data_IF_340052407646
#
_entry.id   IF_340052407646
#
_cell.length_a   1.000
_cell.length_b   1.000
_cell.length_c   1.000
_cell.angle_alpha   90.00
_cell.angle_beta   90.00
_cell.angle_gamma   90.00
#
_symmetry.space_group_name_H-M   'P 1'
#
loop_
_entity.id
_entity.type
_entity.pdbx_description
1 polymer ?
#
# COMPACT_ATOMS: atom_id res chain seq x y z
N UNK A 1 19.96 -4.28 10.92
CA UNK A 1 18.93 -4.87 10.40
C UNK A 1 17.69 -3.69 10.41
N UNK A 2 16.98 -3.17 9.74
CA UNK A 2 15.77 -2.63 10.50
C UNK A 2 14.81 -3.54 9.72
N UNK A 3 13.41 -3.97 10.87
CA UNK A 3 12.13 -4.61 10.62
C UNK A 3 11.03 -4.27 10.32
N UNK A 4 11.58 -2.85 9.83
CA UNK A 4 10.00 -2.05 9.18
C UNK A 4 9.48 -2.46 8.01
N UNK A 5 8.17 -3.47 7.99
CA UNK A 5 7.95 -4.00 6.56
C UNK A 5 7.07 -2.85 5.82
N UNK A 6 7.60 -2.49 4.46
CA UNK A 6 7.31 -2.02 3.62
C UNK A 6 5.43 -2.77 2.49
N UNK A 7 5.09 -1.92 1.92
CA UNK A 7 4.71 -2.45 0.36
C UNK A 7 4.07 -0.66 -0.41
N UNK A 8 3.94 -1.05 -1.66
CA UNK A 8 4.03 0.33 -2.96
C UNK A 8 2.96 0.86 -1.78
N UNK A 9 2.78 2.31 -2.66
CA UNK A 9 2.12 2.98 -1.79
C UNK A 9 0.37 2.88 -2.45
N UNK A 10 0.51 2.23 -3.81
CA UNK A 10 -1.18 2.28 -4.95
C UNK A 10 -1.99 1.90 -4.02
N UNK A 11 -2.15 0.47 -3.01
CA UNK A 11 -3.30 0.54 -2.40
C UNK A 11 -3.81 1.60 -1.47
N UNK A 12 -3.00 1.70 -0.74
CA UNK A 12 -3.28 3.01 0.39
C UNK A 12 -4.03 4.37 -0.65
N UNK A 13 -3.11 4.60 -1.31
CA UNK A 13 -3.24 5.88 -2.68
C UNK A 13 -4.62 5.33 -3.46
N UNK A 14 -4.86 4.52 -3.60
CA UNK A 14 -6.70 4.49 -4.11
C UNK A 14 -7.53 4.30 -3.42
N UNK A 15 -7.35 3.71 -1.81
CA UNK A 15 -8.66 4.35 -1.12
C UNK A 15 -8.74 5.70 -1.03
N UNK A 16 -7.27 6.05 -0.40
CA UNK A 16 -7.31 7.83 -0.47
C UNK A 16 -7.77 8.80 -1.64
N UNK A 17 -7.96 8.15 -2.71
CA UNK A 17 -8.42 9.30 -3.71
C UNK A 17 -9.37 8.65 -3.98
N UNK A 18 -9.95 7.39 -3.60
CA UNK A 18 -11.22 7.27 -4.07
C UNK A 18 -12.06 7.68 -2.78
N UNK A 19 -11.87 7.90 -1.83
CA UNK A 19 -12.58 8.79 -0.11
C UNK A 19 -12.63 10.27 -0.65
N UNK A 20 -11.36 10.48 -1.70
CA UNK A 20 -11.60 11.92 -1.99
C UNK A 20 -12.56 12.22 -2.76
N UNK A 21 -12.84 10.79 -3.78
CA UNK A 21 -13.74 11.94 -4.40
C UNK A 21 -15.07 11.32 -4.58
N UNK A 22 -15.93 10.87 -3.82
CA UNK A 22 -17.11 10.52 -2.81
C UNK A 22 -16.98 11.47 -1.46
N UNK A 23 -16.00 12.45 -1.32
CA UNK A 23 -16.36 13.18 0.15
C UNK A 23 -15.87 13.07 1.22
N UNK A 24 -15.76 11.84 1.49
CA UNK A 24 -15.22 10.79 2.44
C UNK A 24 -14.31 11.41 3.55
N UNK A 25 -14.32 12.31 4.62
CA UNK A 25 -13.01 12.99 5.25
C UNK A 25 -12.05 11.82 5.98
N UNK A 26 -11.57 11.49 5.77
CA UNK A 26 -10.69 10.93 5.83
C UNK A 26 -9.58 11.66 7.27
N UNK A 27 -8.96 11.05 8.36
CA UNK A 27 -8.05 11.21 9.47
C UNK A 27 -6.81 11.68 8.89
N UNK A 28 -6.12 12.72 9.22
CA UNK A 28 -5.21 13.54 8.53
C UNK A 28 -4.20 13.02 8.38
N UNK A 29 -3.30 12.04 9.08
CA UNK A 29 -2.50 11.18 9.08
C UNK A 29 -2.93 9.96 7.88
N UNK A 30 -3.90 10.07 7.14
CA UNK A 30 -3.83 9.21 5.58
C UNK A 30 -4.60 9.92 4.97
N UNK A 31 -4.53 11.71 4.97
CA UNK A 31 -4.81 12.28 3.50
C UNK A 31 -3.87 12.71 2.40
N UNK A 32 -2.76 12.47 3.03
CA UNK A 32 -1.47 12.96 1.94
C UNK A 32 -0.94 11.81 1.18
N UNK A 33 -1.38 10.30 1.56
CA UNK A 33 -1.14 9.42 0.89
C UNK A 33 -1.60 9.37 -1.06
N UNK A 34 -2.57 10.23 -0.68
CA UNK A 34 -2.89 10.61 -2.12
C UNK A 34 -2.45 11.17 -3.60
N UNK A 35 -1.39 11.54 -2.28
CA UNK A 35 -0.23 12.56 -3.78
C UNK A 35 1.02 11.34 -4.14
N UNK A 36 0.99 10.25 -3.57
CA UNK A 36 1.74 9.39 -3.75
C UNK A 36 2.19 9.12 -5.24
N UNK A 37 3.61 8.80 -5.54
CA UNK A 37 3.67 7.74 -7.17
C UNK A 37 3.48 6.17 -6.20
N UNK A 38 2.59 5.56 -7.06
CA UNK A 38 2.30 3.99 -7.12
C UNK A 38 3.28 3.13 -6.73
N UNK A 39 4.19 3.56 -6.53
CA UNK A 39 5.67 2.36 -6.53
C UNK A 39 6.49 3.03 -5.15
N UNK A 40 6.24 4.11 -5.03
CA UNK A 40 6.75 4.95 -3.38
C UNK A 40 6.47 3.75 -2.34
N UNK A 41 7.43 3.47 -1.53
CA UNK A 41 6.99 2.93 -0.46
C UNK A 41 6.83 3.13 0.83
N UNK A 42 5.46 2.37 1.57
CA UNK A 42 4.49 3.09 2.98
C UNK A 42 4.91 1.85 3.50
N UNK A 43 4.36 2.16 4.86
CA UNK A 43 4.13 0.64 6.16
C UNK A 43 3.32 0.01 5.71
N UNK A 44 3.90 -1.00 5.90
CA UNK A 44 2.79 -2.38 5.40
C UNK A 44 1.28 -2.28 6.05
N UNK A 45 1.17 -1.98 7.31
CA UNK A 45 -0.19 -1.95 7.67
C UNK A 45 -1.17 -0.34 7.59
N UNK A 46 -0.37 0.59 7.05
CA UNK A 46 -1.08 1.84 6.46
C UNK A 46 -2.68 1.29 6.01
N UNK A 47 -2.58 0.50 5.24
CA UNK A 47 -3.81 0.11 4.20
C UNK A 47 -4.92 -0.48 5.26
N UNK A 48 -4.27 -1.33 6.66
CA UNK A 48 -4.98 -2.07 7.24
C UNK A 48 -6.21 -1.15 8.16
N UNK A 49 -5.15 0.13 8.57
CA UNK A 49 -5.00 1.34 9.46
C UNK A 49 -6.56 1.71 8.95
N UNK A 50 -6.00 2.26 7.82
CA UNK A 50 -6.97 2.93 6.86
C UNK A 50 -8.14 2.49 6.99
N UNK A 51 -8.71 0.93 6.40
CA UNK A 51 -9.60 -0.01 5.98
C UNK A 51 -10.55 0.07 7.29
N UNK A 52 -9.48 -0.50 8.21
CA UNK A 52 -10.45 -0.27 9.76
C UNK A 52 -10.92 1.05 10.12
N UNK A 53 -10.71 1.73 9.49
CA UNK A 53 -11.12 3.62 10.22
C UNK A 53 -12.43 3.80 9.33
N UNK A 54 -12.16 3.34 7.78
CA UNK A 54 -13.59 3.58 6.92
C UNK A 54 -14.54 2.66 7.32
N UNK A 55 -13.76 1.03 7.93
CA UNK A 55 -15.13 -0.14 7.86
C UNK A 55 -15.99 0.98 9.64
N UNK A 56 -15.42 1.19 10.42
CA UNK A 56 -15.88 2.00 11.61
C UNK A 56 -16.96 2.97 11.54
N UNK A 57 -16.31 3.86 10.31
CA UNK A 57 -17.23 4.83 9.79
C UNK A 57 -18.01 5.41 9.10
N UNK A 58 -17.86 4.73 7.72
CA UNK A 58 -18.69 4.58 6.62
C UNK A 58 -20.02 3.79 7.22
N UNK A 59 -21.05 4.80 6.81
CA UNK A 59 -22.50 4.16 6.67
C UNK A 59 -22.90 3.24 5.01
N UNK A 60 -22.33 3.45 4.25
CA UNK A 60 -22.54 2.65 3.14
C UNK A 60 -22.17 1.40 2.63
N UNK A 61 -22.70 0.87 2.74
CA UNK A 61 -22.62 -0.94 2.96
C UNK A 61 -22.00 -1.47 2.03
N UNK A 62 -22.43 -0.74 0.88
CA UNK A 62 -21.87 -0.87 -1.04
C UNK A 62 -20.52 0.10 -0.97
N UNK A 63 -19.44 0.48 0.10
CA UNK A 63 -18.88 1.35 -0.03
C UNK A 63 -17.60 0.72 -1.02
N UNK A 64 -16.96 -0.92 -0.74
CA UNK A 64 -16.07 -1.67 -1.32
C UNK A 64 -16.76 -2.30 -2.70
N UNK A 65 -18.00 -2.33 -3.21
CA UNK A 65 -18.30 -2.96 -3.90
C UNK A 65 -17.93 -1.33 -5.70
N UNK A 66 -17.82 -0.48 -4.64
CA UNK A 66 -17.70 0.84 -5.43
C UNK A 66 -16.45 1.38 -5.78
N UNK A 67 -15.66 1.30 -5.00
CA UNK A 67 -14.57 1.39 -4.72
C UNK A 67 -13.94 0.43 -5.81
N UNK A 68 -14.37 -1.06 -5.49
CA UNK A 68 -13.33 -1.99 -6.42
C UNK A 68 -13.86 -1.73 -8.18
N UNK A 69 -14.68 -1.39 -8.55
CA UNK A 69 -14.45 -0.48 -9.87
C UNK A 69 -13.49 0.22 -10.23
N UNK A 70 -12.65 1.00 -9.38
CA UNK A 70 -11.51 2.03 -9.15
C UNK A 70 -10.10 0.97 -9.06
N UNK A 71 -10.14 -0.04 -8.87
CA UNK A 71 -9.36 -1.00 -8.16
C UNK A 71 -8.77 -1.61 -9.16
N UNK A 72 -9.37 -2.56 -9.58
CA UNK A 72 -9.32 -3.45 -11.05
C UNK A 72 -8.31 -2.86 -12.02
N UNK A 73 -8.66 -2.11 -12.94
CA UNK A 73 -8.16 -1.47 -13.77
C UNK A 73 -6.41 -0.69 -13.67
N UNK A 74 -6.34 -0.80 -12.45
CA UNK A 74 -4.94 -0.05 -12.17
C UNK A 74 -3.98 -0.58 -11.34
N UNK A 75 -4.74 -1.79 -10.69
CA UNK A 75 -3.85 -3.36 -10.46
C UNK A 75 -2.85 -3.81 -11.86
N UNK A 76 -4.16 -4.01 -12.38
CA UNK A 76 -3.44 -4.72 -13.76
C UNK A 76 -2.15 -3.60 -14.92
N UNK A 77 -2.33 -2.38 -14.39
CA UNK A 77 -1.10 -1.67 -15.01
C UNK A 77 -0.20 -1.59 -14.52
N UNK A 78 -0.58 -1.88 -12.57
CA UNK A 78 0.80 -2.24 -11.92
C UNK A 78 1.10 -3.52 -11.84
N UNK A 79 0.71 -4.30 -11.97
CA UNK A 79 1.64 -5.28 -12.03
C UNK A 79 2.24 -5.93 -13.32
N UNK A 80 1.91 -5.21 -13.98
CA UNK A 80 2.26 -5.71 -15.44
C UNK A 80 2.54 -6.85 -16.23
N UNK A 81 1.65 -7.70 -15.39
CA UNK A 81 1.53 -9.48 -15.78
C UNK A 81 1.08 -9.39 -16.91
N UNK A 82 1.46 -10.32 -17.66
CA UNK A 82 0.74 -10.62 -19.57
C UNK A 82 -0.45 -11.32 -18.46
N UNK A 83 -1.61 -10.75 -19.52
CA UNK A 83 -2.89 -11.24 -19.43
C UNK A 83 -3.68 -12.10 -20.47
N UNK A 84 -2.63 -12.40 -21.38
CA UNK A 84 -2.83 -12.86 -23.02
C UNK A 84 -3.25 -14.29 -22.32
N UNK A 85 -4.06 -15.06 -23.33
CA UNK A 85 -4.76 -16.27 -23.33
C UNK A 85 -3.64 -17.31 -23.26
N UNK A 86 -2.50 -16.96 -23.71
CA UNK A 86 -1.10 -17.79 -24.50
C UNK A 86 -0.61 -18.14 -22.84
N UNK A 87 -1.14 -17.21 -21.54
CA UNK A 87 -0.67 -17.59 -20.52
C UNK A 87 -1.44 -18.53 -19.92
N UNK A 88 -1.30 -19.18 -19.32
CA UNK A 88 -2.14 -19.86 -18.33
C UNK A 88 -2.48 -19.24 -16.65
N UNK A 89 -3.61 -19.61 -16.54
CA UNK A 89 -3.69 -19.46 -14.83
C UNK A 89 -2.73 -19.58 -13.54
N UNK A 90 -2.27 -20.88 -13.98
CA UNK A 90 -1.17 -21.32 -12.84
C UNK A 90 0.02 -20.35 -12.72
N UNK A 91 0.53 -19.70 -13.98
CA UNK A 91 1.47 -19.27 -14.70
C UNK A 91 1.22 -17.57 -14.13
N UNK A 92 0.47 -16.86 -14.47
CA UNK A 92 -0.38 -16.23 -14.07
C UNK A 92 -0.61 -15.56 -12.44
N UNK A 93 -0.68 -16.84 -11.56
CA UNK A 93 -0.98 -16.57 -10.11
C UNK A 93 0.63 -16.75 -9.80
N UNK A 94 1.44 -17.26 -10.01
CA UNK A 94 2.97 -17.16 -10.26
C UNK A 94 3.29 -16.08 -10.15
N UNK A 95 3.69 -15.04 -11.56
CA UNK A 95 3.97 -14.09 -11.77
C UNK A 95 3.64 -12.73 -10.69
N UNK A 96 2.06 -12.92 -10.27
CA UNK A 96 1.57 -12.12 -9.29
C UNK A 96 1.95 -12.12 -8.18
N UNK A 97 2.45 -13.25 -7.34
CA UNK A 97 3.07 -13.41 -6.14
C UNK A 97 4.25 -13.25 -6.68
N UNK A 98 5.25 -13.71 -7.15
CA UNK A 98 6.43 -12.99 -7.87
C UNK A 98 6.55 -11.62 -7.96
N UNK A 99 5.63 -11.29 -8.40
CA UNK A 99 5.50 -9.51 -8.89
C UNK A 99 5.80 -8.94 -7.59
N UNK A 100 4.83 -9.00 -6.03
CA UNK A 100 4.58 -8.48 -4.55
C UNK A 100 5.62 -9.24 -3.52
N UNK A 101 6.17 -10.24 -4.00
CA UNK A 101 7.17 -10.56 -3.21
C UNK A 101 8.31 -9.49 -3.70
N UNK A 102 9.13 -9.29 -4.69
CA UNK A 102 10.03 -8.31 -5.12
C UNK A 102 9.34 -6.76 -4.79
N UNK A 103 8.23 -6.41 -4.63
CA UNK A 103 8.06 -4.69 -3.89
C UNK A 103 7.42 -4.74 -2.67
N UNK A 104 6.75 -5.67 -1.86
CA UNK A 104 6.61 -5.52 -0.33
C UNK A 104 6.69 -6.72 0.41
N UNK A 105 7.11 -6.35 1.72
CA UNK A 105 7.24 -7.53 2.59
C UNK A 105 5.78 -7.62 3.15
N UNK A 106 4.72 -8.59 1.79
CA UNK A 106 3.48 -9.36 2.17
C UNK A 106 4.34 -10.64 2.24
N UNK A 107 3.26 -11.54 3.37
CA UNK A 107 4.31 -12.48 3.76
C UNK A 107 3.21 -13.57 2.78
N UNK A 108 3.37 -13.73 1.66
CA UNK A 108 3.03 -14.42 0.41
C UNK A 108 3.51 -15.66 0.18
N UNK A 109 3.02 -16.88 -0.10
CA UNK A 109 4.08 -17.45 -0.16
C UNK A 109 3.36 -18.68 -1.36
N UNK A 110 4.26 -18.71 -2.73
CA UNK A 110 3.79 -19.97 -3.68
C UNK A 110 4.05 -20.96 -2.89
N UNK A 111 3.03 -22.06 -3.37
CA UNK A 111 3.02 -23.46 -2.99
C UNK A 111 2.79 -24.31 -4.15
N UNK A 112 3.67 -25.44 -4.34
CA UNK A 112 3.01 -26.53 -5.28
C UNK A 112 1.95 -27.15 -4.60
N UNK A 113 0.90 -27.79 -4.89
CA UNK A 113 -0.17 -28.54 -4.26
C UNK A 113 -0.32 -29.50 -5.27
N UNK A 114 0.23 -30.49 -5.91
CA UNK A 114 0.57 -31.16 -6.79
C UNK A 114 0.00 -30.56 -8.11
N UNK A 115 -1.76 -31.20 -8.29
CA UNK A 115 -2.25 -30.62 -9.51
C UNK A 115 -2.67 -29.45 -9.49
N UNK A 116 -1.97 -28.21 -8.65
CA UNK A 116 -2.59 -26.72 -8.62
C UNK A 116 -1.08 -25.95 -7.96
N UNK A 117 -1.38 -24.90 -8.67
CA UNK A 117 -0.27 -23.85 -7.65
C UNK A 117 -0.96 -23.07 -7.05
N UNK A 118 -0.56 -22.29 -5.91
CA UNK A 118 -1.23 -21.71 -4.58
C UNK A 118 -0.41 -20.93 -4.03
N UNK A 119 -1.12 -19.08 -4.56
CA UNK A 119 -0.97 -18.25 -3.14
C UNK A 119 -1.52 -18.38 -1.95
N UNK A 120 -0.93 -18.65 -1.10
CA UNK A 120 -1.16 -18.69 0.33
C UNK A 120 -0.32 -17.40 1.51
N UNK A 121 -1.53 -16.57 1.99
CA UNK A 121 -0.97 -15.14 2.26
C UNK A 121 -1.86 -15.55 3.60
N UNK A 122 -1.32 -15.25 4.94
CA UNK A 122 -1.33 -15.97 5.85
C UNK A 122 -1.95 -14.48 6.41
N UNK A 123 -2.70 -14.63 7.78
CA UNK A 123 -3.71 -13.44 7.92
C UNK A 123 -3.38 -13.17 9.90
N UNK A 124 -3.73 -12.09 10.18
CA UNK A 124 -3.91 -11.65 11.11
C UNK A 124 -5.25 -12.51 11.68
N UNK A 125 -5.47 -12.63 13.26
CA UNK A 125 -6.40 -12.66 13.96
C UNK A 125 -7.32 -11.49 13.74
N UNK A 126 -9.08 -12.14 13.77
CA UNK A 126 -9.70 -11.67 13.10
C UNK A 126 -10.16 -10.40 14.13
N UNK A 127 -9.69 -9.92 15.37
CA UNK A 127 -9.62 -8.56 15.77
C UNK A 127 -8.91 -7.50 15.38
N UNK A 128 -8.18 -8.17 14.39
CA UNK A 128 -7.24 -6.97 13.70
C UNK A 128 -7.13 -7.09 12.38
N UNK A 129 -7.85 -7.67 11.95
CA UNK A 129 -8.30 -7.94 10.28
C UNK A 129 -9.49 -7.06 10.03
N UNK A 130 -9.14 -6.72 8.57
CA UNK A 130 -9.72 -5.94 7.67
C UNK A 130 -10.28 -7.18 6.90
N UNK A 131 -11.92 -7.00 6.86
CA UNK A 131 -12.53 -7.71 5.29
C UNK A 131 -11.77 -7.27 4.12
N UNK A 132 -11.40 -6.07 4.06
CA UNK A 132 -11.51 -5.18 2.23
C UNK A 132 -9.38 -5.48 2.58
N UNK A 133 -8.67 -6.15 3.37
CA UNK A 133 -7.61 -7.13 2.38
C UNK A 133 -7.81 -7.70 2.15
N UNK A 134 -8.48 -9.13 2.90
CA UNK A 134 -8.93 -10.09 1.99
C UNK A 134 -9.84 -10.05 0.67
N UNK A 135 -10.39 -8.85 0.40
CA UNK A 135 -11.51 -8.57 -0.70
C UNK A 135 -10.31 -7.97 -1.80
N UNK A 136 -9.53 -7.35 -1.59
CA UNK A 136 -8.53 -6.85 -2.12
C UNK A 136 -7.73 -7.82 -2.68
N UNK A 137 -7.38 -8.67 -2.24
CA UNK A 137 -6.15 -9.76 -2.86
C UNK A 137 -7.36 -10.84 -3.56
N UNK A 138 -8.64 -10.86 -3.37
CA UNK A 138 -9.31 -11.62 -4.30
C UNK A 138 -9.91 -11.04 -5.70
N UNK A 139 -10.01 -9.66 -5.57
CA UNK A 139 -10.66 -8.87 -6.79
C UNK A 139 -9.04 -8.79 -7.49
N UNK A 140 -7.94 -8.65 -7.27
CA UNK A 140 -6.74 -8.63 -7.59
C UNK A 140 -6.51 -9.96 -8.45
N UNK A 141 -6.81 -10.96 -7.77
CA UNK A 141 -6.36 -12.38 -8.72
C UNK A 141 -7.22 -12.73 -9.46
N UNK A 142 -8.72 -12.28 -8.95
CA UNK A 142 -9.97 -12.71 -10.26
C UNK A 142 -9.30 -11.68 -11.53
N UNK A 143 -9.19 -10.39 -11.51
CA UNK A 143 -9.01 -10.06 -12.75
C UNK A 143 -8.16 -10.42 -13.45
N UNK A 144 -6.78 -11.20 -12.48
CA UNK A 144 -5.26 -11.49 -13.22
C UNK A 144 -5.62 -12.95 -13.79
N UNK A 145 -6.83 -13.95 -12.99
CA UNK A 145 -6.58 -14.76 -13.71
C UNK A 145 -7.42 -14.57 -14.62
N UNK A 146 -7.57 -13.59 -15.49
CA UNK A 146 -9.31 -13.36 -16.76
C UNK A 146 -10.46 -14.11 -16.13
N UNK A 147 -10.66 -14.08 -14.82
CA UNK A 147 -12.02 -14.93 -14.50
C UNK A 147 -12.89 -14.73 -14.89
N UNK A 148 -13.80 -15.52 -16.03
CA UNK A 148 -15.28 -15.05 -16.70
C UNK A 148 -16.10 -16.20 -16.23
N UNK A 149 -17.04 -15.70 -15.66
CA UNK A 149 -18.62 -15.88 -15.13
C UNK A 149 -19.07 -17.19 -15.65
N UNK A 150 -18.16 -17.66 -16.65
CA UNK A 150 -18.64 -19.02 -17.11
C UNK A 150 -17.48 -20.37 -17.18
N UNK A 151 -17.38 -20.74 -15.78
CA UNK A 151 -16.50 -22.35 -15.57
C UNK A 151 -15.25 -22.06 -15.16
N UNK A 152 -15.30 -22.44 -14.00
CA UNK A 152 -13.82 -23.14 -13.62
C UNK A 152 -13.61 -23.89 -12.50
N UNK A 153 -13.87 -25.43 -12.39
CA UNK A 153 -13.22 -26.17 -11.19
C UNK A 153 -11.84 -26.14 -11.58
N UNK A 154 -10.93 -25.35 -11.93
CA UNK A 154 -9.42 -24.80 -11.97
C UNK A 154 -9.18 -23.72 -11.07
N UNK A 155 -10.16 -23.05 -10.55
CA UNK A 155 -9.56 -22.19 -9.36
C UNK A 155 -10.70 -22.42 -8.17
N UNK A 156 -9.82 -22.82 -6.69
CA UNK A 156 -9.97 -22.95 -5.81
C UNK A 156 -9.75 -21.86 -4.96
N UNK A 157 -10.49 -20.77 -3.89
CA UNK A 157 -10.35 -19.83 -3.27
C UNK A 157 -11.22 -20.04 -2.12
N UNK A 158 -9.77 -20.10 -1.03
CA UNK A 158 -10.32 -19.60 0.70
C UNK A 158 -10.09 -18.80 0.93
N UNK A 159 -11.11 -18.32 2.10
CA UNK A 159 -10.90 -17.14 2.41
C UNK A 159 -10.74 -17.75 4.00
N UNK A 160 -10.34 -16.69 4.69
CA UNK A 160 -9.46 -17.03 6.40
C UNK A 160 -10.64 -16.95 7.44
N UNK A 161 -11.76 -16.09 7.33
CA UNK A 161 -13.03 -15.97 8.27
C UNK A 161 -14.17 -16.50 7.49
N UNK A 162 -15.37 -16.93 8.14
CA UNK A 162 -16.70 -17.24 7.85
C UNK A 162 -16.99 -16.12 7.36
N UNK A 163 -18.23 -16.94 6.61
CA UNK A 163 -19.32 -16.05 5.55
C UNK A 163 -19.58 -14.65 5.85
N UNK A 164 -20.43 -14.77 7.39
CA UNK A 164 -20.55 -13.31 7.69
C UNK A 164 -19.77 -11.96 7.53
N UNK A 165 -18.73 -12.46 8.17
CA UNK A 165 -17.58 -11.64 8.46
C UNK A 165 -17.38 -10.28 6.84
N UNK A 166 -17.58 -10.77 6.01
CA UNK A 166 -17.75 -10.41 4.48
C UNK A 166 -18.82 -9.32 4.01
N UNK A 167 -20.10 -9.80 4.96
CA UNK A 167 -21.19 -9.02 4.80
C UNK A 167 -21.64 -8.61 3.40
N UNK A 168 -22.02 -7.40 3.19
CA UNK A 168 -22.87 -7.55 1.88
C UNK A 168 -21.36 -7.99 0.61
N UNK A 169 -20.16 -7.78 1.14
CA UNK A 169 -19.16 -8.09 0.33
C UNK A 169 -19.58 -9.44 -0.61
N UNK A 170 -19.91 -10.62 0.25
CA UNK A 170 -20.80 -11.92 -0.31
C UNK A 170 -20.85 -11.99 -1.86
N UNK A 171 -21.47 -10.98 -2.15
CA UNK A 171 -22.14 -10.70 -3.27
C UNK A 171 -21.25 -10.86 -4.63
N UNK A 172 -19.98 -10.16 -4.33
CA UNK A 172 -18.98 -10.88 -5.49
C UNK A 172 -18.18 -11.97 -5.33
N UNK A 173 -18.19 -12.34 -4.54
CA UNK A 173 -17.93 -13.69 -3.71
C UNK A 173 -18.25 -15.00 -4.61
N UNK A 174 -17.11 -15.51 -5.86
CA UNK A 174 -17.57 -16.88 -6.17
C UNK A 174 -17.21 -18.19 -5.94
N UNK A 175 -17.95 -18.64 -5.91
CA UNK A 175 -17.14 -20.72 -5.27
C UNK A 175 -16.16 -20.42 -4.48
N UNK A 176 -15.99 -19.56 -3.21
CA UNK A 176 -14.88 -19.43 -2.14
C UNK A 176 -15.75 -20.43 -0.96
N UNK A 177 -14.62 -20.56 -0.55
CA UNK A 177 -14.87 -21.62 0.82
C UNK A 177 -14.32 -20.82 1.87
N UNK A 178 -15.08 -20.86 2.96
CA UNK A 178 -14.92 -20.29 4.22
C UNK A 178 -14.50 -20.69 5.13
N UNK A 179 -13.85 -19.76 6.37
CA UNK A 179 -13.40 -20.01 7.61
C UNK A 179 -11.96 -20.82 7.52
N UNK A 180 -11.01 -20.86 6.50
CA UNK A 180 -10.07 -21.91 5.91
C UNK A 180 -8.77 -21.29 7.11
N UNK A 181 -8.68 -20.44 8.04
CA UNK A 181 -7.43 -20.03 8.71
C UNK A 181 -6.51 -18.86 7.74
N UNK A 182 -5.98 -18.99 6.59
CA UNK A 182 -5.44 -18.06 5.76
C UNK A 182 -6.40 -17.80 4.16
N UNK A 183 -6.14 -16.38 3.93
CA UNK A 183 -6.44 -16.32 2.33
C UNK A 183 -5.57 -17.42 1.31
N UNK A 184 -6.04 -18.29 0.94
CA UNK A 184 -5.20 -19.14 0.07
C UNK A 184 -6.00 -19.22 -1.85
N UNK A 185 -5.62 -19.08 -3.09
CA UNK A 185 -6.16 -19.09 -4.28
C UNK A 185 -4.75 -20.01 -4.77
N UNK A 186 -5.95 -21.42 -5.35
CA UNK A 186 -5.01 -22.05 -5.86
C UNK A 186 -5.84 -21.83 -7.44
N UNK A 187 -4.72 -22.01 -8.10
CA UNK A 187 -4.73 -22.18 -9.39
C UNK A 187 -4.21 -23.88 -10.61
N UNK A 188 -5.56 -24.56 -11.42
CA UNK A 188 -5.07 -25.52 -11.75
C UNK A 188 -3.94 -25.37 -12.59
N UNK A 189 -2.64 -26.41 -12.64
CA UNK A 189 -1.91 -26.43 -13.81
C UNK A 189 -2.29 -27.35 -15.51
N UNK A 190 -1.57 -26.22 -16.29
CA UNK A 190 -1.70 -27.37 -17.50
C UNK A 190 -0.86 -28.95 -17.57
N UNK A 191 -1.45 -29.55 -17.63
CA UNK A 191 -0.72 -31.04 -17.99
C UNK A 191 0.18 -31.32 -18.48
N UNK A 192 1.26 -31.54 -18.23
CA UNK A 192 2.66 -31.60 -18.69
C UNK A 192 3.52 -30.36 -18.88
N UNK A 193 2.86 -29.41 -17.89
CA UNK A 193 3.54 -27.95 -18.22
C UNK A 193 4.65 -27.80 -17.07
N UNK A 194 5.80 -27.73 -17.00
CA UNK A 194 6.87 -26.98 -15.98
C UNK A 194 6.49 -25.81 -15.83
N UNK A 195 6.48 -25.50 -14.17
CA UNK A 195 6.60 -23.91 -13.38
C UNK A 195 7.74 -23.79 -12.54
N UNK A 196 8.87 -22.48 -12.65
CA UNK A 196 9.32 -22.15 -12.09
C UNK A 196 8.51 -21.43 -10.70
N UNK A 197 8.58 -22.01 -9.33
CA UNK A 197 8.26 -21.29 -8.23
C UNK A 197 9.18 -20.59 -7.16
N UNK A 198 10.08 -20.95 -7.66
CA UNK A 198 11.50 -20.21 -7.36
C UNK A 198 11.46 -19.04 -7.08
N UNK A 199 10.22 -18.13 -6.08
CA UNK A 199 11.54 -16.73 -5.73
C UNK A 199 12.84 -16.36 -6.03
N UNK A 200 12.63 -15.73 -6.79
CA UNK A 200 13.64 -14.94 -7.04
C UNK A 200 14.10 -13.95 -5.52
N UNK A 201 14.70 -14.42 -4.42
CA UNK A 201 15.16 -13.33 -3.40
C UNK A 201 16.13 -12.66 -3.53
N UNK A 202 15.62 -11.65 -4.35
CA UNK A 202 16.28 -10.41 -4.93
C UNK A 202 15.38 -9.57 -3.23
N UNK A 203 16.85 -9.11 -2.57
CA UNK A 203 16.70 -8.30 -1.65
C UNK A 203 16.31 -6.70 -2.01
N UNK A 204 15.22 -6.78 -2.40
CA UNK A 204 15.05 -5.33 -3.27
C UNK A 204 14.72 -3.94 -2.07
N UNK A 205 14.23 -4.43 -0.71
CA UNK A 205 13.89 -3.66 0.05
C UNK A 205 15.01 -3.11 1.40
N UNK A 206 16.08 -2.50 1.10
CA UNK A 206 17.15 -2.05 1.65
C UNK A 206 16.71 -1.44 3.31
N UNK A 207 17.95 -1.37 4.08
CA UNK A 207 17.40 -0.88 5.25
C UNK A 207 17.05 0.54 5.21
N UNK A 208 18.06 1.18 4.53
CA UNK A 208 17.19 2.82 3.70
C UNK A 208 16.00 3.03 3.17
N UNK A 209 15.31 2.28 2.45
CA UNK A 209 14.25 1.92 1.84
C UNK A 209 13.20 1.85 2.92
N UNK A 210 13.97 0.91 3.61
CA UNK A 210 12.77 1.11 5.24
C UNK A 210 12.32 2.23 6.28
N UNK A 211 13.69 3.44 6.35
CA UNK A 211 13.78 4.33 6.76
C UNK A 211 13.28 5.49 5.69
N UNK A 212 13.14 5.30 4.93
CA UNK A 212 12.72 6.52 3.82
C UNK A 212 10.83 6.10 3.82
N UNK A 213 10.61 4.91 3.69
CA UNK A 213 9.36 4.46 3.92
C UNK A 213 7.95 5.16 4.93
N UNK A 214 8.88 4.81 6.43
CA UNK A 214 8.86 4.55 7.92
C UNK A 214 8.61 6.09 7.53
N UNK A 215 9.53 7.12 7.07
CA UNK A 215 9.11 8.11 7.33
C UNK A 215 8.50 9.87 6.71
N UNK A 216 8.23 8.55 4.90
CA UNK A 216 7.07 9.13 4.07
C UNK A 216 5.90 8.84 4.26
N UNK A 217 5.69 7.54 5.79
CA UNK A 217 4.36 7.72 6.16
C UNK A 217 4.06 8.38 7.43
N UNK A 218 4.69 8.97 7.74
CA UNK A 218 4.08 10.21 8.59
C UNK A 218 3.93 11.53 7.32
N UNK A 219 3.17 12.29 8.44
CA UNK A 219 2.45 13.69 7.78
C UNK A 219 3.53 14.43 8.07
N UNK A 220 4.58 15.45 7.59
CA UNK A 220 5.47 16.54 8.06
C UNK A 220 5.49 17.01 8.83
N UNK A 221 4.36 17.47 9.50
CA UNK A 221 4.36 17.90 10.98
C UNK A 221 5.36 17.30 11.97
N UNK A 222 4.86 15.91 11.79
CA UNK A 222 4.80 14.88 13.46
C UNK A 222 6.40 14.72 12.92
N UNK A 223 7.03 13.97 11.87
CA UNK A 223 8.46 13.53 11.26
C UNK A 223 9.26 14.51 12.07
N UNK A 224 9.95 13.47 13.19
CA UNK A 224 10.97 13.91 13.95
C UNK A 224 12.29 12.56 14.27
N UNK A 225 13.08 12.96 14.31
CA UNK A 225 14.39 11.64 14.62
C UNK A 225 13.95 10.49 15.68
N UNK A 226 12.73 11.37 16.77
CA UNK A 226 12.24 10.71 17.65
C UNK A 226 10.92 9.98 17.61
N UNK A 227 9.97 10.53 16.60
CA UNK A 227 8.60 9.30 16.20
C UNK A 227 9.54 8.81 15.31
N UNK A 228 10.30 8.98 13.98
CA UNK A 228 10.99 7.72 13.33
C UNK A 228 11.34 6.54 13.96
N UNK A 229 12.45 7.08 14.79
CA UNK A 229 13.02 5.87 15.82
C UNK A 229 11.87 4.98 16.28
N UNK A 230 10.23 5.47 16.90
CA UNK A 230 9.56 4.69 17.40
C UNK A 230 8.78 3.75 16.21
N UNK A 231 8.23 4.94 15.37
CA UNK A 231 7.84 4.01 14.01
C UNK A 231 8.75 2.82 13.55
N UNK A 232 10.21 2.77 13.41
CA UNK A 232 11.03 1.84 13.18
C UNK A 232 11.23 0.66 14.32
N UNK A 233 10.56 1.12 15.51
CA UNK A 233 10.90 0.10 16.90
C UNK A 233 12.78 0.05 17.32
N UNK A 234 12.75 1.35 17.44
CA UNK A 234 14.47 1.21 18.20
C UNK A 234 14.60 2.76 18.61
N UNK A 235 16.25 2.53 19.44
CA UNK A 235 15.98 4.08 20.17
C UNK A 235 16.84 4.98 18.89
N UNK A 236 16.85 6.18 19.60
CA UNK A 236 16.72 7.50 18.69
C UNK A 236 18.37 7.23 18.06
N UNK A 237 19.11 6.83 19.38
CA UNK A 237 20.68 6.42 19.44
C UNK A 237 20.77 5.25 18.11
N UNK A 238 20.12 4.65 18.53
CA UNK A 238 20.38 3.27 17.33
C UNK A 238 20.11 3.65 16.36
N UNK A 239 19.14 4.04 15.92
CA UNK A 239 18.81 4.88 14.22
C UNK A 239 19.83 5.74 14.17
N UNK A 240 20.04 6.34 14.95
CA UNK A 240 21.49 7.26 14.45
C UNK A 240 22.62 6.19 14.29
N UNK A 241 23.29 5.64 15.20
CA UNK A 241 24.05 5.01 14.81
C UNK A 241 24.39 3.77 13.50
N UNK A 242 22.75 3.12 13.34
CA UNK A 242 22.42 2.79 11.58
C UNK A 242 22.68 3.93 10.48
N UNK A 243 21.70 4.83 10.81
CA UNK A 243 22.14 5.44 9.41
C UNK A 243 23.47 6.18 9.41
N UNK A 244 24.45 6.28 10.08
CA UNK A 244 25.88 6.75 10.35
C UNK A 244 26.33 5.67 10.00
N UNK A 245 26.04 4.24 9.86
CA UNK A 245 26.90 3.16 9.45
C UNK A 245 27.05 3.25 7.84
N UNK A 246 25.81 4.01 7.23
CA UNK A 246 25.51 3.97 5.92
C UNK A 246 26.12 5.03 5.39
N UNK A 247 27.30 5.87 6.03
CA UNK A 247 27.48 6.91 5.68
C UNK A 247 26.35 8.49 5.59
N UNK A 248 25.62 8.42 5.80
CA UNK A 248 24.34 9.06 6.05
C UNK A 248 24.17 9.68 7.82
N UNK A 249 23.18 10.99 7.98
CA UNK A 249 22.81 11.86 8.77
C UNK A 249 21.04 11.25 8.61
N UNK A 250 20.86 11.45 9.81
CA UNK A 250 19.06 11.08 10.18
C UNK A 250 18.28 12.03 9.82
N UNK A 251 18.89 13.23 10.13
CA UNK A 251 18.51 14.68 10.35
C UNK A 251 18.18 15.34 8.45
N UNK A 252 19.16 14.83 7.73
CA UNK A 252 18.93 14.90 6.55
C UNK A 252 18.33 14.26 5.67
N UNK A 253 18.15 12.54 5.82
CA UNK A 253 16.95 12.30 5.46
C UNK A 253 15.72 12.77 5.63
N UNK A 254 14.77 12.79 7.22
CA UNK A 254 13.81 13.82 7.65
C UNK A 254 13.67 15.09 6.65
N UNK A 255 14.99 15.93 6.90
CA UNK A 255 14.78 17.18 6.03
C UNK A 255 14.52 16.69 4.67
N UNK A 256 15.17 16.04 3.80
CA UNK A 256 14.88 15.57 2.71
C UNK A 256 13.35 14.84 1.98
N UNK A 257 13.30 13.90 3.42
CA UNK A 257 11.46 13.52 3.31
C UNK A 257 9.93 14.65 3.24
N UNK A 258 10.99 15.66 3.82
CA UNK A 258 9.98 17.07 4.68
C UNK A 258 10.30 17.75 3.73
N UNK A 259 11.07 18.20 2.89
CA UNK A 259 11.61 19.19 1.35
C UNK A 259 10.25 18.65 0.41
N UNK A 260 10.85 17.70 -0.10
CA UNK A 260 10.19 16.72 -1.02
C UNK A 260 8.13 16.93 -0.89
N UNK A 261 7.71 16.56 0.44
CA UNK A 261 6.60 16.41 0.71
C UNK A 261 5.93 17.78 0.46
N UNK A 262 6.37 18.73 1.43
CA UNK A 262 5.94 20.21 1.82
C UNK A 262 5.71 20.66 -0.31
N UNK A 263 6.95 20.66 -0.85
CA UNK A 263 6.75 20.88 -1.93
C UNK A 263 5.57 20.40 -3.08
N UNK A 264 5.51 19.21 -2.88
CA UNK A 264 4.47 17.91 -3.78
C UNK A 264 3.31 18.11 -3.19
N UNK A 265 3.02 18.65 -1.79
CA UNK A 265 1.65 18.85 -1.45
C UNK A 265 1.43 20.54 -1.99
N UNK A 266 2.02 21.44 -1.58
CA UNK A 266 1.74 22.90 -2.27
C UNK A 266 1.96 22.63 -4.25
N UNK A 267 2.34 22.30 -4.26
CA UNK A 267 1.63 21.49 -6.17
C UNK A 267 0.46 21.20 -6.20
N UNK A 268 0.35 20.32 -5.40
CA UNK A 268 -1.04 19.68 -5.23
C UNK A 268 -1.86 20.63 -4.95
N UNK A 269 -1.76 20.78 -4.28
CA UNK A 269 -2.83 22.23 -3.81
C UNK A 269 -3.11 23.63 -4.44
N UNK A 270 -2.45 23.84 -5.46
CA UNK A 270 -2.62 24.78 -6.74
C UNK A 270 -1.53 25.86 -5.95
N UNK A 271 -0.88 25.26 -5.00
CA UNK A 271 0.26 26.89 -4.83
C UNK A 271 -0.95 27.31 -3.57
N UNK A 272 -1.66 26.67 -3.22
CA UNK A 272 -2.25 27.07 -1.64
C UNK A 272 -1.77 26.85 -0.97
N UNK A 273 -0.86 28.16 0.04
CA UNK A 273 -0.37 27.57 0.94
C UNK A 273 -0.90 27.60 2.32
N UNK A 274 -2.22 27.94 2.88
CA UNK A 274 -2.62 27.81 3.62
C UNK A 274 -3.80 26.34 3.74
N UNK A 275 -4.00 25.61 2.66
CA UNK A 275 -4.61 24.02 2.69
C UNK A 275 -3.37 23.61 2.92
N UNK A 276 -2.34 23.69 2.07
CA UNK A 276 -0.86 23.31 2.30
C UNK A 276 -0.25 22.79 3.77
N UNK A 277 -0.40 23.95 4.21
CA UNK A 277 0.45 23.73 6.09
C UNK A 277 -0.74 23.30 6.65
N UNK A 278 -2.24 23.13 6.51
CA UNK A 278 -3.30 22.13 7.41
C UNK A 278 -3.16 20.58 6.97
N UNK A 279 -3.36 20.28 5.70
CA UNK A 279 -2.95 19.25 4.79
C UNK A 279 -1.34 18.33 5.80
N UNK A 280 -0.56 19.43 5.36
CA UNK A 280 0.64 18.71 6.32
C UNK A 280 0.67 19.02 7.69
N UNK A 281 -0.54 18.87 8.35
CA UNK A 281 -0.53 18.82 10.26
C UNK A 281 0.28 20.34 10.40
N UNK A 282 -0.26 21.44 10.30
CA UNK A 282 0.65 22.45 10.97
C UNK A 282 -0.71 23.11 11.81
N UNK A 283 -0.44 23.67 12.78
CA UNK A 283 -1.61 24.69 13.20
C UNK A 283 -1.62 25.85 13.41
N UNK A 284 -0.60 26.05 12.79
CA UNK A 284 -0.62 27.75 12.35
C UNK A 284 0.14 27.98 11.24
N UNK A 285 -0.11 28.96 10.02
CA UNK A 285 1.01 29.25 8.70
C UNK A 285 2.23 29.62 9.54
N UNK A 286 2.50 30.58 10.79
CA UNK A 286 3.72 30.78 11.56
C UNK A 286 4.60 29.50 11.28
N UNK A 287 4.15 28.56 11.82
CA UNK A 287 5.08 27.33 12.38
C UNK A 287 5.42 27.08 10.96
N UNK A 288 4.10 26.45 9.99
CA UNK A 288 4.03 25.70 8.93
C UNK A 288 5.56 26.77 7.91
N UNK A 289 5.31 28.28 8.07
CA UNK A 289 6.34 29.11 7.26
C UNK A 289 7.58 28.71 7.91
N UNK A 290 8.07 28.67 8.90
CA UNK A 290 9.34 28.85 9.45
C UNK A 290 10.12 26.83 8.77
N UNK A 291 8.97 25.82 9.41
CA UNK A 291 9.35 24.79 8.53
C UNK A 291 9.77 24.74 7.19
N UNK A 292 9.17 25.27 6.72
CA UNK A 292 9.12 25.14 5.14
C UNK A 292 10.41 25.79 5.06
N UNK A 293 10.70 27.15 5.15
CA UNK A 293 11.99 27.27 5.25
C UNK A 293 13.19 26.88 5.39
N UNK A 294 12.92 25.99 6.69
CA UNK A 294 14.15 25.58 6.78
C UNK A 294 15.00 24.51 6.24
N UNK A 295 13.35 23.90 5.55
CA UNK A 295 13.41 22.09 4.72
C UNK A 295 14.11 22.29 3.44
N UNK A 296 12.88 23.38 2.98
CA UNK A 296 13.25 24.07 1.61
C UNK A 296 14.13 25.20 1.39
N UNK A 297 14.56 25.51 1.73
CA UNK A 297 15.61 26.72 2.04
C UNK A 297 15.25 28.46 1.57
N UNK A 298 13.88 28.67 1.40
CA UNK A 298 13.32 29.86 0.91
C UNK A 298 11.21 29.73 1.34
N UNK A 299 11.08 30.91 1.82
CA UNK A 299 9.85 30.63 2.32
C UNK A 299 8.76 30.36 1.14
N UNK A 300 7.91 29.71 1.67
CA UNK A 300 6.67 29.53 1.03
C UNK A 300 5.90 30.38 -0.07
N UNK A 301 5.71 31.59 0.31
CA UNK A 301 5.32 32.83 -0.92
C UNK A 301 6.54 32.88 -1.97
N UNK A 302 8.14 32.53 -1.27
CA UNK A 302 8.86 33.05 -2.33
C UNK A 302 9.13 31.93 -3.73
N UNK A 303 9.15 30.68 -3.01
CA UNK A 303 9.34 29.48 -2.98
C UNK A 303 8.19 29.30 -4.62
N UNK A 304 6.69 29.57 -4.23
CA UNK A 304 5.67 29.75 -5.43
C UNK A 304 5.65 31.43 -6.43
N UNK A 305 6.54 32.70 -6.05
CA UNK A 305 6.33 33.07 -6.86
C UNK A 305 7.63 32.56 -8.49
N UNK A 306 8.55 31.85 -7.47
CA UNK A 306 9.89 31.35 -8.26
C UNK A 306 9.26 30.22 -9.16
N UNK A 307 8.16 29.82 -8.98
CA UNK A 307 7.62 28.42 -10.01
C UNK A 307 7.26 29.32 -11.02
N UNK A 308 6.27 30.15 -10.68
CA UNK A 308 5.61 30.52 -11.64
C UNK A 308 6.35 31.50 -12.51
N UNK A 309 7.03 31.88 -12.52
CA UNK A 309 8.28 32.78 -13.38
C UNK A 309 8.76 31.85 -14.03
N UNK A 310 8.54 30.83 -14.66
CA UNK A 310 8.96 29.75 -15.33
C UNK A 310 8.38 28.66 -15.78
#
# INVERSE_FOLDING_TARGET
MIKYKCRPAIHTKLVCEYCNSIDFHLPLEFAHFKYFNDTEWVGINIITKLLNYIENNIEDPYFFLNLAKYFVKRVTEFTKIDLSDDVDIAQKLIDFTMFYSQVSDLNWVTIDAGDYIGLVAKRNPIERASKYDDLFVYLSVMQILNFHKEVNNNVIIELPFECGFYGYNVAILENVKFNCQNLSIFAKKTPGKQYDIRSLCIETITSLDRIHAAAKSMIPAELSVDTLAIALGMSTRSLQREVKSMGLCVKDIIKEVKANRLKLVLKKNQDNIKVTAYECGFKSLAIFSRHFSNNVGCCPSEYVSRINDK
#
